data_IF_143534739176
#
_entry.id   IF_143534739176
#
_cell.length_a   1.000
_cell.length_b   1.000
_cell.length_c   1.000
_cell.angle_alpha   90.00
_cell.angle_beta   90.00
_cell.angle_gamma   90.00
#
_symmetry.space_group_name_H-M   'P 1'
#
loop_
_entity.id
_entity.type
_entity.pdbx_description
1 polymer ?
#
# COMPACT_ATOMS: atom_id res chain seq x y z
N UNK A 1 4.98 -6.60 -6.24
CA UNK A 1 4.55 -7.73 -5.50
C UNK A 1 4.43 -8.46 -6.52
N UNK A 2 4.52 -9.70 -6.78
CA UNK A 2 4.34 -10.87 -7.88
C UNK A 2 3.00 -12.03 -7.03
N UNK A 3 2.39 -12.02 -7.99
CA UNK A 3 1.30 -13.33 -8.09
C UNK A 3 1.31 -14.57 -8.86
N UNK A 4 0.89 -15.46 -8.55
CA UNK A 4 1.02 -16.73 -9.50
C UNK A 4 -0.05 -17.26 -9.89
N UNK A 5 -0.29 -17.24 -11.44
CA UNK A 5 -1.48 -17.35 -11.88
C UNK A 5 -1.37 -18.11 -13.08
N UNK A 6 -1.86 -19.90 -12.90
CA UNK A 6 -1.93 -21.14 -13.39
C UNK A 6 -0.61 -20.96 -14.32
N UNK A 7 0.69 -20.98 -13.16
CA UNK A 7 1.85 -21.19 -14.02
C UNK A 7 2.63 -20.07 -14.29
N UNK A 8 2.40 -18.68 -14.55
CA UNK A 8 2.69 -17.70 -14.69
C UNK A 8 3.10 -16.28 -13.53
N UNK A 9 3.59 -15.70 -14.03
CA UNK A 9 3.80 -14.46 -12.94
C UNK A 9 3.73 -13.54 -13.42
N UNK A 10 2.12 -12.61 -12.62
CA UNK A 10 1.81 -11.74 -12.73
C UNK A 10 2.39 -10.06 -11.44
N UNK A 11 2.34 -9.10 -12.32
CA UNK A 11 3.03 -8.50 -10.76
C UNK A 11 1.44 -7.94 -10.30
N UNK A 12 1.53 -7.25 -8.96
CA UNK A 12 0.69 -6.30 -8.94
C UNK A 12 1.41 -5.20 -8.15
N UNK A 13 0.28 -4.31 -9.03
CA UNK A 13 0.86 -2.98 -8.45
C UNK A 13 -0.20 -2.54 -7.56
N UNK A 14 0.43 -1.34 -6.59
CA UNK A 14 -0.33 -1.22 -5.61
C UNK A 14 -0.27 0.58 -4.87
N UNK A 15 -0.91 1.43 -5.24
CA UNK A 15 -0.70 2.91 -4.06
C UNK A 15 -1.17 2.71 -3.26
N UNK A 16 -0.45 3.29 -2.05
CA UNK A 16 -1.09 3.51 -0.29
C UNK A 16 -1.10 4.84 -0.22
N UNK A 17 -1.53 5.67 0.49
CA UNK A 17 -1.30 6.94 1.35
C UNK A 17 -0.54 6.75 2.62
N UNK A 18 -0.38 8.19 3.05
CA UNK A 18 0.24 8.02 4.65
C UNK A 18 -0.33 7.26 5.52
N UNK A 19 -1.94 6.94 5.66
CA UNK A 19 -2.57 6.20 6.43
C UNK A 19 -2.57 4.57 6.17
N UNK A 20 -1.78 4.22 5.21
CA UNK A 20 -1.89 3.15 4.60
C UNK A 20 -3.08 2.49 3.85
N UNK A 21 -3.95 3.38 3.67
CA UNK A 21 -5.09 3.10 2.86
C UNK A 21 -4.89 2.99 1.51
N UNK A 22 -5.08 1.87 0.28
CA UNK A 22 -5.24 1.52 -0.38
C UNK A 22 -5.79 2.56 -1.80
N UNK A 23 -4.98 3.32 -2.71
CA UNK A 23 -5.49 4.30 -3.20
C UNK A 23 -6.02 3.63 -4.29
N UNK A 24 -4.87 2.36 -5.38
CA UNK A 24 -4.98 1.97 -6.62
C UNK A 24 -4.77 0.26 -6.01
N UNK A 25 -4.95 -0.33 -7.26
CA UNK A 25 -4.42 -1.82 -7.02
C UNK A 25 -4.95 -2.51 -8.47
N UNK A 26 -3.69 -2.84 -9.03
CA UNK A 26 -3.70 -3.03 -10.69
C UNK A 26 -2.19 -4.25 -10.66
N UNK A 27 -2.80 -5.29 -11.58
CA UNK A 27 -2.13 -6.21 -12.39
C UNK A 27 -2.12 -6.32 -13.67
N UNK A 28 -0.50 -6.21 -13.60
CA UNK A 28 -0.23 -6.68 -15.20
C UNK A 28 0.80 -8.21 -15.41
N UNK A 29 0.94 -8.39 -16.39
CA UNK A 29 2.03 -9.46 -17.05
C UNK A 29 3.66 -9.27 -16.59
N UNK A 30 3.95 -8.14 -17.32
CA UNK A 30 4.43 -7.21 -17.30
C UNK A 30 5.02 -5.75 -16.85
N UNK A 31 6.42 -5.03 -16.17
CA UNK A 31 6.62 -4.19 -15.59
C UNK A 31 6.98 -2.84 -16.46
N UNK A 32 6.41 -2.98 -17.90
CA UNK A 32 6.72 -1.73 -18.53
C UNK A 32 6.95 -0.89 -18.17
N UNK A 33 6.83 0.06 -19.41
CA UNK A 33 6.17 2.16 -19.27
C UNK A 33 4.42 2.20 -19.10
N UNK A 34 4.15 1.24 -19.87
CA UNK A 34 2.60 1.52 -20.56
C UNK A 34 1.65 1.19 -19.19
N UNK A 35 2.12 -0.10 -18.38
CA UNK A 35 1.81 -0.79 -17.48
C UNK A 35 1.72 0.59 -16.25
N UNK A 36 3.04 1.20 -16.31
CA UNK A 36 3.47 1.81 -15.04
C UNK A 36 2.47 3.11 -15.42
N UNK A 37 2.50 3.94 -16.77
CA UNK A 37 1.93 4.82 -16.69
C UNK A 37 0.41 5.19 -16.67
N UNK A 38 -0.36 3.67 -16.90
CA UNK A 38 -1.94 3.23 -16.81
C UNK A 38 -1.89 3.20 -14.85
N UNK A 39 -1.15 2.94 -14.72
CA UNK A 39 -1.51 2.54 -13.22
C UNK A 39 -1.27 4.15 -12.01
N UNK A 40 0.12 4.40 -13.06
CA UNK A 40 0.00 6.01 -12.03
C UNK A 40 -1.20 6.88 -12.58
N UNK A 41 -1.31 6.59 -13.94
CA UNK A 41 -2.34 8.03 -14.29
C UNK A 41 -4.01 7.35 -13.85
N UNK A 42 -4.03 6.49 -13.08
CA UNK A 42 -5.40 5.67 -11.95
C UNK A 42 -5.05 6.35 -10.89
N UNK A 43 -4.34 6.17 -10.34
CA UNK A 43 -3.77 6.06 -8.84
C UNK A 43 -4.19 7.79 -8.77
N UNK A 44 -3.27 8.82 -9.33
CA UNK A 44 -3.33 10.03 -9.49
C UNK A 44 -4.51 10.74 -9.81
N UNK A 45 -5.60 9.99 -10.19
CA UNK A 45 -6.97 10.65 -10.39
C UNK A 45 -7.88 10.26 -9.39
N UNK A 46 -7.37 9.85 -8.33
CA UNK A 46 -8.19 10.20 -6.73
C UNK A 46 -7.99 11.56 -6.26
N UNK A 47 -8.74 12.07 -5.41
CA UNK A 47 -9.05 13.04 -4.80
C UNK A 47 -7.66 13.81 -3.98
N UNK A 48 -7.47 14.35 -4.13
CA UNK A 48 -6.47 15.13 -3.10
C UNK A 48 -4.66 14.42 -3.39
N UNK A 49 -4.46 15.92 -4.44
CA UNK A 49 -3.18 15.70 -5.09
C UNK A 49 -2.15 15.53 -4.23
N UNK A 50 -1.43 14.59 -4.01
CA UNK A 50 -0.14 14.19 -3.44
C UNK A 50 0.98 15.69 -2.93
N UNK A 51 1.45 15.40 -2.07
CA UNK A 51 2.89 16.41 -2.02
C UNK A 51 3.82 15.64 -2.25
N UNK A 52 4.28 14.44 -2.24
CA UNK A 52 5.13 13.39 -2.91
C UNK A 52 4.49 12.23 -3.09
N UNK A 53 5.37 11.56 -4.42
CA UNK A 53 5.02 10.50 -4.72
C UNK A 53 6.29 9.37 -4.69
N UNK A 54 6.35 8.80 -3.83
CA UNK A 54 7.43 7.85 -3.31
C UNK A 54 7.16 6.79 -4.55
N UNK A 55 8.13 6.21 -5.02
CA UNK A 55 8.08 5.04 -6.27
C UNK A 55 9.73 4.30 -5.45
N UNK A 56 9.74 3.14 -6.73
CA UNK A 56 10.76 2.02 -6.31
C UNK A 56 11.35 2.73 -7.34
N UNK A 57 12.89 2.32 -7.39
CA UNK A 57 14.00 2.61 -8.43
C UNK A 57 13.55 2.19 -9.85
N UNK A 58 12.35 1.35 -10.31
CA UNK A 58 12.03 1.42 -11.60
C UNK A 58 12.04 2.10 -12.35
N UNK A 59 12.56 2.31 -13.64
CA UNK A 59 12.86 3.23 -14.62
C UNK A 59 11.63 3.40 -15.51
N UNK A 60 10.89 2.64 -15.37
CA UNK A 60 9.23 2.45 -15.67
C UNK A 60 8.64 3.96 -15.40
N UNK A 61 8.56 3.36 -13.67
CA UNK A 61 7.70 4.99 -12.86
C UNK A 61 8.32 6.11 -13.69
N UNK A 62 9.76 6.62 -13.75
CA UNK A 62 10.35 7.45 -14.10
C UNK A 62 9.42 8.29 -15.10
N UNK A 63 9.44 7.03 -16.37
CA UNK A 63 9.00 7.86 -17.32
C UNK A 63 7.45 8.05 -16.95
N UNK A 64 6.98 7.23 -16.68
CA UNK A 64 5.29 7.55 -16.21
C UNK A 64 5.05 8.67 -15.36
N UNK A 65 5.61 8.76 -14.50
CA UNK A 65 5.59 10.13 -13.62
C UNK A 65 5.98 11.49 -14.61
N UNK A 66 7.03 11.67 -15.71
CA UNK A 66 7.76 12.91 -16.71
C UNK A 66 5.91 12.86 -17.32
N UNK A 67 5.91 11.81 -17.90
CA UNK A 67 4.60 11.61 -19.20
C UNK A 67 3.62 12.39 -18.57
N UNK A 68 3.09 12.34 -16.98
CA UNK A 68 1.95 12.67 -16.77
C UNK A 68 2.48 14.11 -15.43
N UNK A 69 3.29 14.60 -15.90
CA UNK A 69 3.60 16.02 -15.55
C UNK A 69 3.77 16.26 -13.86
N UNK A 70 4.36 15.15 -13.34
CA UNK A 70 4.59 15.17 -12.10
C UNK A 70 6.11 14.48 -11.77
N UNK A 71 7.11 14.50 -12.50
CA UNK A 71 8.24 14.51 -12.73
C UNK A 71 8.68 14.91 -10.75
N UNK A 72 8.33 15.83 -10.99
CA UNK A 72 8.91 16.87 -9.15
C UNK A 72 8.27 16.50 -8.14
N UNK A 73 6.87 15.74 -7.76
CA UNK A 73 6.79 15.12 -7.38
C UNK A 73 7.08 13.55 -6.89
N UNK A 74 7.69 13.14 -7.64
CA UNK A 74 8.61 12.32 -7.48
C UNK A 74 9.94 11.77 -6.47
N UNK A 75 9.81 11.00 -5.69
CA UNK A 75 10.51 10.60 -4.53
C UNK A 75 11.06 8.96 -4.60
N UNK A 76 12.31 9.00 -4.47
CA UNK A 76 12.64 7.29 -4.26
C UNK A 76 13.46 7.04 -3.69
N UNK A 77 12.86 6.47 -2.77
CA UNK A 77 13.61 5.97 -1.51
C UNK A 77 13.34 4.74 -0.68
N UNK A 78 13.78 3.46 -0.64
CA UNK A 78 13.54 2.49 -0.44
C UNK A 78 13.12 1.86 1.22
N UNK A 79 13.33 3.36 2.08
CA UNK A 79 12.76 2.37 3.53
C UNK A 79 11.02 2.96 3.40
N UNK A 80 10.55 4.04 2.61
CA UNK A 80 9.31 4.22 2.67
C UNK A 80 8.22 3.35 1.64
N UNK A 81 8.56 1.93 0.80
CA UNK A 81 8.64 1.27 0.45
C UNK A 81 8.14 -0.35 1.12
N UNK A 82 8.15 0.34 2.87
CA UNK A 82 7.62 -1.13 3.65
C UNK A 82 6.31 -0.51 3.80
N UNK A 83 5.52 0.07 3.85
CA UNK A 83 4.17 0.64 3.97
C UNK A 83 3.67 -0.27 2.61
N UNK A 84 3.83 0.08 1.64
CA UNK A 84 3.21 -0.86 0.49
C UNK A 84 3.58 -1.80 0.55
N UNK A 85 5.31 -2.71 1.10
CA UNK A 85 4.93 -3.95 1.72
C UNK A 85 4.20 -4.56 2.38
N UNK A 86 3.87 -3.94 3.82
CA UNK A 86 3.01 -4.44 4.54
C UNK A 86 1.60 -4.54 3.42
N UNK A 87 1.10 -3.61 2.91
CA UNK A 87 -0.11 -3.64 2.20
C UNK A 87 -0.75 -4.90 1.57
N UNK A 88 0.53 -5.41 1.08
CA UNK A 88 0.63 -6.33 0.79
C UNK A 88 0.51 -7.79 1.44
N UNK A 89 0.65 -7.94 2.34
CA UNK A 89 0.13 -8.86 3.48
C UNK A 89 -0.82 -9.19 3.35
N UNK A 90 -2.03 -8.66 3.60
CA UNK A 90 -3.57 -9.59 3.96
C UNK A 90 -4.03 -9.84 2.52
N UNK A 91 -3.49 -9.12 1.50
CA UNK A 91 -4.04 -9.35 0.02
C UNK A 91 -3.30 -10.64 0.06
N UNK A 92 -2.01 -11.07 -0.11
CA UNK A 92 -1.90 -12.27 -0.35
C UNK A 92 -2.73 -13.69 0.51
N UNK A 93 -2.48 -13.09 1.75
CA UNK A 93 -3.70 -14.06 2.93
C UNK A 93 -4.33 -14.27 2.26
N UNK A 94 -5.38 -13.63 1.79
CA UNK A 94 -6.84 -13.64 0.97
C UNK A 94 -6.91 -14.55 -0.32
N UNK A 95 -5.67 -14.10 -0.94
CA UNK A 95 -5.60 -14.98 -2.14
C UNK A 95 -4.98 -16.09 -1.99
N UNK A 96 -4.30 -16.61 -1.16
CA UNK A 96 -4.00 -17.80 -0.98
C UNK A 96 -5.14 -18.92 -0.60
N UNK A 97 -5.84 -18.13 0.48
CA UNK A 97 -7.13 -19.23 1.16
C UNK A 97 -7.73 -19.13 -0.27
N UNK A 98 -8.34 -18.39 -1.28
CA UNK A 98 -9.38 -18.62 -2.26
C UNK A 98 -8.48 -19.97 -3.10
N UNK A 99 -7.77 -20.09 -3.20
CA UNK A 99 -7.13 -21.19 -3.95
C UNK A 99 -6.17 -20.56 -4.89
N UNK A 100 -6.14 -19.51 -5.03
CA UNK A 100 -5.37 -18.71 -6.43
C UNK A 100 -6.46 -18.42 -7.23
N UNK A 101 -6.53 -18.00 -7.93
CA UNK A 101 -6.89 -17.03 -9.27
C UNK A 101 -6.58 -17.74 -10.35
N UNK A 102 -7.21 -17.91 -11.39
CA UNK A 102 -6.84 -18.87 -12.83
C UNK A 102 -7.09 -17.92 -13.89
N UNK A 103 -7.86 -16.95 -13.78
CA UNK A 103 -7.85 -15.86 -14.72
C UNK A 103 -7.64 -14.32 -14.22
N UNK A 104 -6.81 -13.95 -15.24
CA UNK A 104 -6.04 -12.14 -14.82
C UNK A 104 -7.56 -11.53 -14.53
N UNK A 105 -8.11 -11.45 -15.01
CA UNK A 105 -9.72 -10.23 -14.67
C UNK A 105 -10.36 -11.04 -13.80
N UNK A 106 -10.35 -11.43 -13.46
CA UNK A 106 -11.12 -11.99 -12.24
C UNK A 106 -10.11 -11.79 -10.70
N UNK A 107 -8.87 -11.86 -10.92
CA UNK A 107 -7.76 -11.76 -9.86
C UNK A 107 -7.83 -9.92 -9.94
N UNK A 108 -7.65 -8.88 -11.04
CA UNK A 108 -7.83 -7.83 -10.98
C UNK A 108 -9.37 -7.49 -10.38
N UNK A 109 -10.42 -7.85 -10.48
CA UNK A 109 -11.31 -7.81 -9.61
C UNK A 109 -11.18 -7.74 -8.53
N UNK A 110 -10.92 -8.78 -7.70
CA UNK A 110 -10.66 -9.34 -6.54
C UNK A 110 -9.78 -7.93 -6.02
N UNK A 111 -8.84 -7.38 -6.88
CA UNK A 111 -7.75 -6.54 -5.81
C UNK A 111 -8.30 -5.44 -5.43
N UNK A 112 -9.07 -5.28 -6.57
CA UNK A 112 -10.53 -3.96 -6.58
C UNK A 112 -10.68 -3.41 -5.61
N UNK A 113 -11.90 -4.56 -5.34
CA UNK A 113 -12.68 -4.99 -4.33
C UNK A 113 -12.26 -4.89 -2.89
N UNK A 114 -10.84 -5.83 -3.18
CA UNK A 114 -9.73 -6.13 -1.91
C UNK A 114 -9.67 -4.98 -1.35
N UNK A 115 -9.16 -3.64 -1.67
CA UNK A 115 -8.67 -2.64 -1.61
C UNK A 115 -9.92 -1.65 -0.91
N UNK A 116 -10.83 -1.86 -1.06
CA UNK A 116 -11.78 -1.04 -0.85
C UNK A 116 -12.56 -1.44 0.52
N UNK A 117 -12.62 -2.90 0.67
CA UNK A 117 -13.09 -3.84 1.92
C UNK A 117 -11.71 -3.46 2.75
N UNK A 118 -10.51 -3.54 2.50
CA UNK A 118 -9.20 -3.10 3.28
C UNK A 118 -9.65 -2.23 4.03
N UNK A 119 -9.73 -0.69 3.29
CA UNK A 119 -9.93 0.55 3.86
C UNK A 119 -10.96 0.54 4.47
N UNK A 120 -11.81 0.46 4.12
CA UNK A 120 -13.17 -0.04 5.45
C UNK A 120 -12.87 -0.40 6.79
N UNK A 121 -12.21 -1.85 6.85
CA UNK A 121 -11.74 -2.59 8.14
C UNK A 121 -10.66 -1.74 8.24
N UNK A 122 -10.18 -0.59 8.05
CA UNK A 122 -8.93 -0.28 8.12
C UNK A 122 -8.64 1.22 9.17
N UNK A 123 -10.41 1.69 8.51
CA UNK A 123 -10.84 3.35 9.18
C UNK A 123 -10.10 3.00 11.12
N UNK A 124 -9.62 3.55 11.45
CA UNK A 124 -9.28 4.63 12.61
C UNK A 124 -8.44 3.56 13.71
N UNK A 125 -7.62 2.39 12.90
CA UNK A 125 -6.31 1.81 13.64
C UNK A 125 -5.01 2.76 14.55
N UNK A 126 -5.17 3.92 13.78
CA UNK A 126 -4.26 4.93 14.00
C UNK A 126 -4.29 6.14 14.43
N UNK A 127 -6.17 6.16 14.96
CA UNK A 127 -6.39 8.03 15.84
C UNK A 127 -6.63 7.40 16.89
N UNK A 128 -6.19 5.93 17.35
CA UNK A 128 -6.15 5.33 18.78
C UNK A 128 -4.49 5.21 19.07
N UNK A 129 -4.34 5.80 19.78
CA UNK A 129 -2.78 5.66 20.01
C UNK A 129 -2.55 3.85 20.65
N UNK A 130 -1.56 3.82 20.89
CA UNK A 130 -1.71 2.36 21.55
C UNK A 130 -2.08 2.14 22.95
N UNK A 131 -1.38 3.61 23.62
CA UNK A 131 -1.85 3.52 24.95
C UNK A 131 -3.69 3.39 24.88
N UNK A 132 -3.99 3.63 24.21
CA UNK A 132 -5.43 4.11 24.13
C UNK A 132 -5.85 2.82 23.98
N UNK A 133 -5.69 2.22 22.82
CA UNK A 133 -5.99 0.69 22.56
C UNK A 133 -6.02 -0.14 24.00
N UNK A 134 -4.77 -0.27 24.29
CA UNK A 134 -4.60 -0.94 25.42
C UNK A 134 -5.35 -1.15 26.76
N UNK A 135 -6.24 0.44 27.14
CA UNK A 135 -6.90 0.59 27.84
C UNK A 135 -8.58 -0.02 27.38
N UNK A 136 -8.83 0.26 26.38
CA UNK A 136 -9.47 -0.56 25.75
C UNK A 136 -10.28 -1.73 25.51
N UNK A 137 -9.35 -2.57 25.44
CA UNK A 137 -8.85 -4.15 25.31
C UNK A 137 -8.80 -4.68 26.53
N UNK A 138 -8.79 -4.10 27.89
CA UNK A 138 -8.30 -4.86 29.39
C UNK A 138 -10.03 -5.29 29.64
N UNK A 139 -10.29 -6.74 29.70
CA UNK A 139 -10.93 -7.09 30.50
C UNK A 139 -10.54 -7.23 31.84
N UNK A 140 -11.69 -6.82 32.61
CA UNK A 140 -11.29 -6.09 34.40
C UNK A 140 -10.52 -7.54 35.29
N UNK A 141 -9.68 -8.28 35.06
CA UNK A 141 -8.91 -9.07 35.45
C UNK A 141 -7.22 -9.09 35.07
N UNK A 142 -7.02 -8.70 36.73
CA UNK A 142 -5.39 -8.97 36.83
C UNK A 142 -4.38 -8.04 36.61
N UNK A 143 -4.39 -7.08 37.28
CA UNK A 143 -2.58 -6.66 37.88
C UNK A 143 -1.40 -6.82 36.90
N UNK A 144 -0.75 -5.44 37.34
CA UNK A 144 0.72 -5.35 37.81
C UNK A 144 1.56 -5.59 36.67
N UNK A 145 2.76 -4.59 36.03
CA UNK A 145 3.54 -4.63 35.63
C UNK A 145 5.12 -4.77 34.47
N UNK A 146 5.27 -3.76 33.83
CA UNK A 146 6.25 -3.53 33.37
C UNK A 146 6.93 -3.44 31.78
N UNK A 147 6.64 -2.83 30.78
CA UNK A 147 7.05 -2.98 29.46
C UNK A 147 7.38 -1.53 29.35
N UNK A 148 7.97 -0.06 29.37
CA UNK A 148 8.37 1.10 28.65
C UNK A 148 10.16 0.65 28.81
N UNK A 149 10.65 0.25 27.76
CA UNK A 149 11.66 0.60 26.91
C UNK A 149 11.72 0.54 25.31
N UNK A 150 12.06 1.52 24.83
CA UNK A 150 12.75 2.02 23.44
C UNK A 150 12.13 1.62 22.25
N UNK A 151 12.31 2.91 21.42
CA UNK A 151 12.22 3.10 20.75
C UNK A 151 11.98 4.74 20.15
N UNK A 152 12.67 5.54 20.26
CA UNK A 152 13.23 6.94 19.43
C UNK A 152 13.51 6.75 18.78
N UNK A 153 13.34 6.58 17.60
CA UNK A 153 13.99 7.00 15.73
C UNK A 153 12.63 7.83 15.44
N UNK A 154 13.34 9.34 14.78
CA UNK A 154 12.73 9.63 14.77
C UNK A 154 11.99 9.18 13.37
N UNK A 155 10.74 9.60 13.28
CA UNK A 155 9.89 9.11 11.93
C UNK A 155 9.85 10.11 10.72
N UNK A 156 10.50 10.44 9.50
CA UNK A 156 10.74 11.43 8.64
C UNK A 156 9.44 12.12 8.95
N UNK A 157 9.39 13.17 8.70
CA UNK A 157 8.62 14.09 8.69
C UNK A 157 6.99 13.67 7.26
N UNK A 158 6.30 12.68 7.72
CA UNK A 158 5.70 12.33 6.32
C UNK A 158 4.15 13.31 6.47
N UNK A 159 4.24 13.84 5.20
CA UNK A 159 2.69 14.83 5.53
C UNK A 159 1.78 13.99 4.76
N UNK A 160 0.36 14.85 5.59
CA UNK A 160 -0.66 14.04 5.04
C UNK A 160 -1.39 13.93 3.83
N UNK A 161 -0.03 14.01 2.38
CA UNK A 161 -0.68 14.14 1.03
C UNK A 161 0.61 13.22 0.64
N UNK A 162 1.55 12.45 1.48
CA UNK A 162 2.41 11.74 0.66
C UNK A 162 1.59 10.38 0.12
N UNK A 163 2.03 9.73 -0.89
CA UNK A 163 1.78 8.78 -1.59
C UNK A 163 3.27 7.79 -1.89
N UNK A 164 2.55 6.12 -1.91
CA UNK A 164 3.55 5.45 -1.98
C UNK A 164 3.26 4.40 -3.30
N UNK A 165 4.08 4.11 -3.95
CA UNK A 165 3.42 2.80 -4.89
C UNK A 165 4.78 2.32 -5.66
N UNK A 166 4.01 1.05 -5.64
CA UNK A 166 5.20 -0.51 -6.19
C UNK A 166 4.54 -1.16 -6.65
#
# INVERSE_FOLDING_TARGET
MYVKLSGEMFYLWRCVDHEIEILESYITKTRDRDAAFTFMRKALKRPGSPAAVTTDRLRSYRVAMKDLGNKEKQEVGSWANKRVENSHVPFRRRERVMLQFKRSKTLQKFASIHANVHNHFNLQRHLVDRQTYEVGAQPRWLGSNSWQAKRSRQKPNLHRRDWFAF
#
